data_IF_708271519226
#
_entry.id   IF_708271519226
#
_cell.length_a   1.000
_cell.length_b   1.000
_cell.length_c   1.000
_cell.angle_alpha   90.00
_cell.angle_beta   90.00
_cell.angle_gamma   90.00
#
_symmetry.space_group_name_H-M   'P 1'
#
loop_
_entity.id
_entity.type
_entity.pdbx_description
1 polymer ?
#
# COMPACT_ATOMS: atom_id res chain seq x y z
N UNK A 1 4.54 21.56 12.63
CA UNK A 1 3.66 20.86 11.87
C UNK A 1 3.16 19.68 11.66
N UNK A 2 2.11 18.78 11.63
CA UNK A 2 1.69 17.58 11.80
C UNK A 2 2.31 16.69 10.55
N UNK A 3 3.18 15.61 10.79
CA UNK A 3 3.54 14.91 10.21
C UNK A 3 2.59 13.57 9.26
N UNK A 4 2.64 13.77 8.00
CA UNK A 4 1.76 12.66 7.27
C UNK A 4 1.84 11.47 7.92
N UNK A 5 0.70 10.43 7.97
CA UNK A 5 0.76 9.63 8.76
C UNK A 5 0.59 8.22 7.84
N UNK A 6 0.69 6.71 8.01
CA UNK A 6 0.47 6.13 6.98
C UNK A 6 -0.95 5.25 7.55
N UNK A 7 -1.91 4.80 6.31
CA UNK A 7 -2.44 3.24 6.84
C UNK A 7 -2.14 2.70 5.88
N UNK A 8 -2.24 1.50 6.12
CA UNK A 8 -2.64 -0.21 5.33
C UNK A 8 -3.95 -0.76 5.92
N UNK A 9 -4.64 -0.94 4.84
CA UNK A 9 -5.84 -1.46 4.81
C UNK A 9 -5.70 -2.67 4.20
N UNK A 10 -5.66 -4.13 5.70
CA UNK A 10 -5.08 -5.65 5.75
C UNK A 10 -6.50 -6.38 6.03
N UNK A 11 -8.02 -5.49 5.74
CA UNK A 11 -8.92 -6.20 5.96
C UNK A 11 -9.35 -7.46 5.04
N UNK A 12 -10.68 -7.49 5.10
CA UNK A 12 -11.39 -8.93 4.14
C UNK A 12 -11.53 -9.99 4.59
N UNK A 13 -12.27 -10.89 3.69
CA UNK A 13 -12.39 -12.36 3.71
C UNK A 13 -11.69 -13.33 2.71
N UNK A 14 -11.08 -12.53 1.61
CA UNK A 14 -10.23 -12.85 0.66
C UNK A 14 -11.00 -13.96 0.18
N UNK A 15 -12.28 -13.55 -0.01
CA UNK A 15 -12.76 -15.36 -0.89
C UNK A 15 -12.57 -15.42 -1.83
N UNK A 16 -12.04 -14.89 -3.32
CA UNK A 16 -11.99 -15.07 -4.29
C UNK A 16 -10.68 -16.39 -4.40
N UNK A 17 -9.56 -16.05 -3.28
CA UNK A 17 -8.65 -16.76 -3.01
C UNK A 17 -9.00 -18.15 -2.26
N UNK A 18 -10.24 -18.25 -2.02
CA UNK A 18 -10.49 -19.78 -1.15
C UNK A 18 -10.00 -21.23 -2.60
N UNK A 19 -9.55 -21.94 -1.64
CA UNK A 19 -9.43 -21.88 -0.22
C UNK A 19 -8.27 -21.69 0.23
N UNK A 20 -7.67 -20.68 -0.19
CA UNK A 20 -6.24 -20.55 0.17
C UNK A 20 -6.28 -19.83 1.60
N UNK A 21 -7.18 -18.93 1.58
CA UNK A 21 -7.59 -17.65 2.39
C UNK A 21 -8.43 -17.98 3.57
N UNK A 22 -8.89 -19.46 3.55
CA UNK A 22 -10.22 -19.72 4.62
C UNK A 22 -9.05 -19.72 5.57
N UNK A 23 -7.98 -20.12 6.16
CA UNK A 23 -6.85 -20.21 7.32
C UNK A 23 -6.01 -19.06 7.42
N UNK A 24 -5.85 -18.07 6.54
CA UNK A 24 -4.99 -17.08 6.60
C UNK A 24 -5.39 -16.12 5.70
N UNK A 25 -5.47 -14.61 6.26
CA UNK A 25 -5.49 -13.53 5.93
C UNK A 25 -4.82 -13.47 4.47
N UNK A 26 -5.25 -12.56 3.46
CA UNK A 26 -4.86 -12.78 1.94
C UNK A 26 -3.31 -12.02 2.28
N UNK A 27 -3.10 -11.17 3.06
CA UNK A 27 -1.97 -9.92 2.66
C UNK A 27 -1.26 -10.71 3.59
N UNK A 28 -1.12 -11.49 4.11
CA UNK A 28 -0.01 -12.70 4.80
C UNK A 28 0.58 -14.08 3.91
N UNK A 29 -0.49 -14.07 2.76
CA UNK A 29 0.24 -15.04 1.39
C UNK A 29 1.56 -14.54 1.18
N UNK A 30 2.66 -15.46 0.62
CA UNK A 30 3.48 -14.77 0.45
C UNK A 30 3.43 -15.14 -0.94
N UNK A 31 3.78 -13.22 -1.34
CA UNK A 31 4.12 -13.16 -3.02
C UNK A 31 6.04 -13.38 -2.57
N UNK A 32 6.05 -14.29 -3.65
CA UNK A 32 7.81 -15.04 -3.53
C UNK A 32 8.46 -15.75 -1.87
N UNK A 33 8.84 -14.57 -1.32
CA UNK A 33 9.88 -14.75 -0.27
C UNK A 33 9.37 -13.75 0.80
N UNK A 34 8.43 -13.50 0.85
CA UNK A 34 7.90 -12.72 1.49
C UNK A 34 6.15 -12.34 1.93
N UNK A 35 6.14 -12.29 2.90
CA UNK A 35 4.48 -11.73 3.07
C UNK A 35 4.24 -10.70 2.34
N UNK A 36 3.24 -11.13 2.26
CA UNK A 36 2.22 -9.72 0.66
C UNK A 36 1.93 -7.98 1.36
N UNK A 37 1.99 -8.40 2.98
CA UNK A 37 1.45 -6.78 3.34
C UNK A 37 3.32 -6.65 4.04
N UNK A 38 4.29 -6.86 3.31
CA UNK A 38 6.01 -6.56 3.02
C UNK A 38 5.43 -5.34 2.23
N UNK A 39 5.25 -5.34 0.84
CA UNK A 39 5.28 -4.44 0.12
C UNK A 39 4.37 -3.46 0.05
N UNK A 40 2.94 -3.07 0.72
CA UNK A 40 2.60 -1.74 0.63
C UNK A 40 3.31 -1.00 1.94
N UNK A 41 3.57 -2.07 2.73
CA UNK A 41 4.98 -1.31 4.17
C UNK A 41 6.14 -0.40 3.36
N UNK A 42 6.38 -1.52 2.82
CA UNK A 42 8.13 -1.12 2.24
C UNK A 42 7.36 0.39 1.31
N UNK A 43 6.44 0.69 0.71
CA UNK A 43 5.74 1.83 -0.18
C UNK A 43 5.52 2.77 0.74
N UNK A 44 4.73 2.84 1.93
CA UNK A 44 4.95 3.60 2.89
C UNK A 44 6.22 4.06 3.46
N UNK A 45 7.10 2.92 3.86
CA UNK A 45 8.48 3.33 3.94
C UNK A 45 8.94 4.35 3.56
N UNK A 46 9.24 3.72 2.16
CA UNK A 46 9.89 4.61 0.98
C UNK A 46 9.49 6.23 1.19
N UNK A 47 7.88 6.33 1.03
CA UNK A 47 7.76 7.92 1.16
C UNK A 47 7.88 8.40 2.55
N UNK A 48 9.05 7.63 3.42
CA UNK A 48 9.31 8.31 4.54
C UNK A 48 7.98 8.50 5.92
N UNK A 49 7.28 7.59 5.65
CA UNK A 49 5.77 7.19 7.02
C UNK A 49 6.58 6.27 7.82
N UNK A 50 6.49 7.00 9.00
CA UNK A 50 7.12 5.73 10.40
C UNK A 50 5.92 5.94 11.42
N UNK A 51 4.53 6.10 11.33
CA UNK A 51 3.74 5.84 12.05
C UNK A 51 2.16 5.57 11.76
N UNK A 52 2.26 4.30 11.22
CA UNK A 52 1.67 3.22 10.61
C UNK A 52 0.25 3.07 11.48
N UNK A 53 -0.92 3.49 11.48
CA UNK A 53 -2.33 2.16 11.57
C UNK A 53 -1.66 1.15 10.21
N UNK A 54 -2.54 -0.16 11.16
CA UNK A 54 -2.62 -1.40 10.23
C UNK A 54 -3.78 -1.72 11.10
N UNK A 55 -5.02 -2.01 9.78
CA UNK A 55 -6.55 -1.70 9.70
C UNK A 55 -6.38 -3.60 9.47
N UNK A 56 -6.95 -4.37 10.29
CA UNK A 56 -7.01 -5.73 10.45
C UNK A 56 -8.75 -6.18 10.40
N UNK A 57 -8.72 -7.18 10.60
CA UNK A 57 -10.02 -8.02 10.71
C UNK A 57 -9.57 -8.67 12.27
N UNK A 58 -10.63 -8.69 13.25
CA UNK A 58 -10.43 -8.94 14.63
C UNK A 58 -9.61 -9.82 14.69
N UNK A 59 -10.18 -11.11 13.82
CA UNK A 59 -9.94 -12.24 13.62
C UNK A 59 -8.34 -12.78 13.56
N UNK A 60 -7.78 -11.59 12.54
CA UNK A 60 -6.41 -12.34 11.62
C UNK A 60 -5.39 -10.62 12.64
N UNK A 61 -5.78 -9.97 13.70
CA UNK A 61 -5.02 -8.96 13.90
C UNK A 61 -3.60 -9.49 14.72
N UNK A 62 -4.25 -10.40 15.61
CA UNK A 62 -2.95 -11.51 15.92
C UNK A 62 -1.61 -11.94 15.00
N UNK A 63 -2.23 -12.14 14.08
CA UNK A 63 -0.94 -13.20 12.65
C UNK A 63 -0.20 -11.77 12.28
N UNK A 64 -1.02 -10.49 12.22
CA UNK A 64 -0.34 -9.64 11.67
C UNK A 64 0.57 -8.73 12.92
N UNK A 65 0.47 -8.98 14.34
CA UNK A 65 1.49 -8.78 14.99
C UNK A 65 2.50 -9.61 14.96
N UNK A 66 2.52 -10.68 14.81
CA UNK A 66 3.39 -12.15 15.30
C UNK A 66 4.25 -11.71 13.60
N UNK A 67 4.11 -10.90 13.05
CA UNK A 67 4.51 -10.75 11.74
C UNK A 67 5.33 -9.20 11.87
N UNK A 68 4.79 -8.48 11.70
CA UNK A 68 4.92 -6.90 11.97
C UNK A 68 5.78 -6.55 13.47
N UNK A 69 5.21 -7.37 14.37
CA UNK A 69 6.17 -6.45 15.98
C UNK A 69 5.17 -5.30 16.40
N UNK A 70 5.97 -4.33 16.66
CA UNK A 70 5.36 -3.10 17.22
C UNK A 70 6.11 -1.70 16.02
N UNK A 71 6.79 -2.57 15.25
CA UNK A 71 7.25 -1.69 13.76
C UNK A 71 8.74 -1.66 14.63
N UNK A 72 9.91 -1.72 16.33
CA UNK A 72 10.72 -0.97 16.25
C UNK A 72 11.78 -1.58 15.74
N UNK A 73 11.94 -2.71 15.38
CA UNK A 73 12.76 -3.15 14.65
C UNK A 73 13.18 -2.46 13.20
N UNK A 74 12.39 -1.31 12.64
CA UNK A 74 12.46 -1.08 11.50
C UNK A 74 12.31 0.76 11.73
N UNK A 75 12.50 1.20 13.22
CA UNK A 75 12.23 2.79 13.67
C UNK A 75 11.07 3.14 13.10
N UNK A 76 9.61 2.35 13.09
CA UNK A 76 8.55 2.63 12.54
C UNK A 76 7.91 2.34 13.62
N UNK A 77 6.57 3.03 14.00
CA UNK A 77 5.43 2.46 15.14
C UNK A 77 4.16 2.11 14.32
N UNK A 78 3.83 0.82 14.63
CA UNK A 78 2.34 0.52 14.56
C UNK A 78 1.32 0.58 15.51
N UNK A 79 0.12 1.26 14.82
CA UNK A 79 -1.52 1.27 15.76
C UNK A 79 -2.24 0.11 15.31
N UNK A 80 -2.48 -0.77 15.87
CA UNK A 80 -3.57 -1.41 15.57
C UNK A 80 -5.05 -1.30 15.66
N UNK A 81 -5.46 -1.44 14.56
CA UNK A 81 -6.97 -1.04 14.40
C UNK A 81 -7.81 -2.25 13.73
N UNK A 82 -9.05 -2.74 14.93
CA UNK A 82 -9.59 -3.68 14.03
C UNK A 82 -10.85 -2.87 13.53
N UNK A 83 -11.15 -3.75 12.26
CA UNK A 83 -11.94 -3.65 11.27
C UNK A 83 -12.97 -4.46 11.01
N UNK A 84 -14.11 -3.97 11.90
CA UNK A 84 -15.52 -5.36 12.16
C UNK A 84 -15.86 -6.10 11.07
N UNK A 85 -16.24 -5.39 10.19
CA UNK A 85 -17.00 -5.80 8.81
C UNK A 85 -16.27 -5.27 7.65
N UNK A 86 -15.85 -5.94 7.01
CA UNK A 86 -15.56 -5.15 5.40
C UNK A 86 -16.65 -3.98 4.21
N UNK A 87 -17.17 -2.85 5.28
CA UNK A 87 -17.98 -2.04 4.45
C UNK A 87 -17.24 -1.25 3.72
N UNK A 88 -16.43 -1.47 3.14
CA UNK A 88 -15.74 -0.78 1.94
C UNK A 88 -14.69 0.03 2.13
N UNK A 89 -13.69 0.79 1.18
CA UNK A 89 -12.10 1.06 1.65
C UNK A 89 -12.38 2.21 2.59
N UNK A 90 -13.07 3.48 1.94
CA UNK A 90 -13.54 4.66 2.71
C UNK A 90 -13.63 4.90 4.32
N UNK A 91 -14.11 3.29 4.98
CA UNK A 91 -14.09 3.32 5.77
C UNK A 91 -12.94 2.78 7.11
N UNK A 92 -11.54 2.93 6.32
CA UNK A 92 -10.35 3.13 6.64
C UNK A 92 -9.85 4.12 7.18
N UNK A 93 -10.31 5.22 6.71
CA UNK A 93 -10.51 7.17 7.05
C UNK A 93 -11.54 6.88 8.37
N UNK A 94 -12.26 6.57 8.48
CA UNK A 94 -13.58 6.54 10.02
C UNK A 94 -12.88 6.13 11.29
N UNK A 95 -12.43 4.34 11.01
CA UNK A 95 -11.69 3.78 12.13
C UNK A 95 -10.62 3.95 12.19
N UNK A 96 -9.79 4.99 11.38
CA UNK A 96 -8.24 5.64 11.86
C UNK A 96 -8.28 7.15 12.26
N UNK A 97 -9.96 7.76 12.03
CA UNK A 97 -9.81 9.15 12.05
C UNK A 97 -9.06 9.64 13.75
N UNK A 98 -8.88 9.03 14.73
CA UNK A 98 -8.73 9.40 16.35
C UNK A 98 -6.75 9.21 16.05
N UNK A 99 -6.52 8.46 15.61
CA UNK A 99 -4.79 7.75 15.29
C UNK A 99 -4.67 8.89 14.05
N UNK A 100 -5.24 9.00 13.32
CA UNK A 100 -4.92 10.16 12.40
C UNK A 100 -4.68 11.97 12.82
N UNK A 101 -5.43 12.08 13.74
CA UNK A 101 -5.24 13.55 14.64
C UNK A 101 -4.80 14.48 13.93
N UNK A 102 -6.06 15.03 13.00
CA UNK A 102 -6.17 16.17 11.62
C UNK A 102 -4.72 15.69 11.02
N UNK A 103 -3.39 14.85 10.93
CA UNK A 103 -2.45 14.73 10.14
C UNK A 103 -3.08 14.47 8.59
N UNK A 104 -2.52 14.75 7.89
CA UNK A 104 -2.38 13.91 6.28
C UNK A 104 -2.29 12.49 6.67
N UNK A 105 -2.39 12.10 5.25
CA UNK A 105 -2.41 10.22 5.75
C UNK A 105 -1.75 10.14 4.46
N UNK A 106 -1.16 8.99 4.48
CA UNK A 106 -0.85 8.00 2.85
C UNK A 106 -1.41 6.47 3.15
N UNK A 107 -2.66 5.90 2.81
CA UNK A 107 -3.30 4.83 2.28
C UNK A 107 -3.36 3.96 1.68
N UNK A 108 -2.56 2.73 2.06
CA UNK A 108 -2.50 2.05 0.72
C UNK A 108 -3.23 0.71 1.36
N UNK A 109 -3.39 -0.34 0.07
CA UNK A 109 -4.07 -1.28 0.47
C UNK A 109 -3.28 -2.12 0.53
N UNK A 110 -3.66 -2.95 1.38
CA UNK A 110 -2.80 -4.64 1.85
C UNK A 110 -1.97 -5.26 1.07
N UNK A 111 -2.67 -5.64 -0.04
CA UNK A 111 -2.47 -6.64 -1.20
C UNK A 111 -2.07 -5.92 -2.63
N UNK A 112 -1.64 -4.57 -1.92
CA UNK A 112 -1.19 -3.81 -3.37
C UNK A 112 0.62 -3.77 -3.45
N UNK A 113 1.16 -4.53 -4.61
CA UNK A 113 2.31 -4.55 -5.01
C UNK A 113 2.95 -3.30 -6.10
N UNK A 114 3.99 -2.50 -5.76
CA UNK A 114 4.66 -1.64 -6.33
C UNK A 114 5.68 -1.60 -6.72
N UNK A 115 6.15 -1.23 -8.03
CA UNK A 115 7.86 -1.27 -8.15
C UNK A 115 8.20 -0.80 -9.50
N UNK A 116 8.98 0.28 -9.57
CA UNK A 116 9.82 1.17 -10.37
C UNK A 116 10.77 1.86 -10.49
N UNK A 117 11.67 2.01 -11.21
CA UNK A 117 12.82 2.82 -11.13
C UNK A 117 12.04 4.30 -10.22
N UNK A 118 11.27 5.71 -10.91
CA UNK A 118 10.80 6.41 -10.43
C UNK A 118 9.67 6.66 -9.37
N UNK A 119 9.19 5.05 -8.45
CA UNK A 119 8.69 5.64 -7.10
C UNK A 119 9.18 6.03 -6.23
N UNK A 120 10.76 6.36 -5.61
CA UNK A 120 11.16 6.94 -4.59
C UNK A 120 10.12 8.79 -4.88
N UNK A 121 10.49 8.95 -5.88
CA UNK A 121 10.32 10.48 -6.89
C UNK A 121 8.95 10.62 -6.27
N UNK A 122 8.34 9.74 -7.13
CA UNK A 122 6.82 9.77 -7.02
C UNK A 122 6.08 9.71 -5.71
N UNK A 123 6.19 9.07 -5.11
CA UNK A 123 6.07 8.95 -3.96
C UNK A 123 6.23 10.40 -2.78
N UNK A 124 7.66 10.89 -3.16
CA UNK A 124 7.98 12.28 -2.41
C UNK A 124 7.58 13.50 -2.84
N UNK A 125 7.00 12.98 -4.49
CA UNK A 125 6.51 14.75 -4.90
C UNK A 125 4.72 14.38 -4.29
N UNK A 126 4.16 13.30 -3.85
CA UNK A 126 2.72 12.93 -3.52
C UNK A 126 2.72 13.57 -1.80
N UNK A 127 3.92 12.78 -0.98
CA UNK A 127 3.96 13.39 0.85
C UNK A 127 4.18 14.79 0.41
N UNK A 128 4.84 15.59 -0.39
CA UNK A 128 4.94 17.14 -0.16
C UNK A 128 3.82 17.71 -0.41
N UNK A 129 3.01 17.30 -1.06
CA UNK A 129 1.55 18.24 -1.30
C UNK A 129 0.81 17.74 0.46
N UNK A 130 0.21 19.11 0.63
CA UNK A 130 -0.63 19.21 2.49
C UNK A 130 -1.97 19.36 2.00
N UNK A 131 -2.21 19.97 0.98
CA UNK A 131 -4.00 19.84 0.77
C UNK A 131 -4.17 19.02 -0.56
N UNK A 132 -5.65 18.87 -0.60
CA UNK A 132 -5.73 17.64 -1.32
C UNK A 132 -6.18 16.87 -1.31
N UNK A 133 -5.76 15.99 -2.50
CA UNK A 133 -5.56 14.25 -2.89
C UNK A 133 -4.59 14.22 -3.64
N UNK A 134 -4.21 13.10 -3.85
CA UNK A 134 -2.93 12.54 -5.01
C UNK A 134 -3.36 11.14 -5.07
N UNK A 135 -3.64 10.64 -6.11
CA UNK A 135 -3.74 9.41 -6.08
C UNK A 135 -2.87 8.51 -7.54
N UNK A 136 -2.74 7.89 -7.95
CA UNK A 136 -2.10 7.14 -9.00
C UNK A 136 -2.79 5.90 -9.74
N UNK A 137 -3.03 6.78 -11.68
CA UNK A 137 -3.42 6.35 -12.29
C UNK A 137 -2.42 5.17 -12.67
N UNK A 138 -2.63 4.25 -13.08
CA UNK A 138 -2.39 2.65 -14.34
C UNK A 138 -2.63 2.42 -14.93
N UNK A 139 -2.31 1.73 -15.80
CA UNK A 139 -2.68 1.66 -17.10
C UNK A 139 -2.95 0.09 -17.26
N UNK A 140 -4.42 -0.58 -17.22
CA UNK A 140 -4.70 -1.85 -17.03
C UNK A 140 -5.50 -2.18 -18.47
N UNK A 141 -5.65 -3.64 -18.52
CA UNK A 141 -6.44 -4.54 -19.85
C UNK A 141 -7.73 -4.81 -19.49
N UNK A 142 -7.86 -4.72 -18.03
CA UNK A 142 -9.26 -4.74 -17.42
C UNK A 142 -9.88 -4.02 -16.76
N UNK A 143 -10.15 -2.46 -16.72
CA UNK A 143 -10.46 -1.40 -16.40
C UNK A 143 -11.76 -1.76 -15.63
N UNK A 144 -12.50 -2.69 -15.88
CA UNK A 144 -13.97 -2.62 -15.40
C UNK A 144 -14.07 -3.44 -13.66
N UNK A 145 -12.98 -3.61 -13.29
CA UNK A 145 -12.72 -4.72 -11.98
C UNK A 145 -12.33 -3.08 -11.06
N UNK A 146 -11.96 -2.25 -11.36
CA UNK A 146 -11.09 -0.96 -10.67
C UNK A 146 -11.98 0.10 -10.59
N UNK A 147 -11.31 1.31 -9.87
CA UNK A 147 -12.17 2.65 -9.94
C UNK A 147 -11.53 3.65 -10.87
N UNK A 148 -12.40 3.98 -12.64
CA UNK A 148 -11.29 4.22 -13.65
C UNK A 148 -11.46 5.55 -13.82
N UNK A 149 -10.49 6.15 -13.79
CA UNK A 149 -10.17 7.57 -14.52
C UNK A 149 -10.34 8.09 -15.46
N UNK A 150 -11.08 9.10 -15.84
CA UNK A 150 -11.59 9.76 -17.29
C UNK A 150 -10.18 10.70 -17.15
N UNK A 151 -9.54 11.38 -18.29
CA UNK A 151 -8.58 12.57 -18.49
C UNK A 151 -9.29 13.28 -19.73
N UNK A 152 -9.12 14.60 -19.69
CA UNK A 152 -9.04 15.73 -20.55
C UNK A 152 -7.90 15.47 -21.79
N UNK A 153 -8.24 16.53 -22.68
CA UNK A 153 -7.47 17.26 -23.84
C UNK A 153 -5.97 17.03 -23.02
N UNK A 154 -6.31 18.16 -22.16
CA UNK A 154 -4.56 18.82 -20.93
C UNK A 154 -4.53 17.53 -19.79
N UNK A 155 -4.89 16.12 -20.23
CA UNK A 155 -4.17 15.50 -18.94
C UNK A 155 -4.84 15.30 -17.76
N UNK A 156 -6.05 16.49 -17.81
CA UNK A 156 -6.56 16.71 -16.18
C UNK A 156 -7.83 15.19 -16.11
N UNK A 157 -7.86 14.95 -14.52
CA UNK A 157 -8.58 13.92 -14.10
C UNK A 157 -10.07 14.48 -14.65
N UNK A 158 -11.04 14.07 -15.33
CA UNK A 158 -12.55 14.75 -15.27
C UNK A 158 -13.45 13.91 -14.21
N UNK A 159 -13.20 13.12 -14.20
CA UNK A 159 -14.05 11.72 -13.61
C UNK A 159 -13.77 10.72 -13.40
N UNK A 160 -13.97 9.71 -11.76
CA UNK A 160 -13.87 8.41 -11.35
C UNK A 160 -15.05 7.73 -10.51
N UNK A 161 -15.09 6.88 -11.42
CA UNK A 161 -16.47 5.50 -11.27
C UNK A 161 -15.78 4.40 -10.96
N UNK A 162 -16.39 4.13 -9.75
CA UNK A 162 -16.19 2.96 -9.54
C UNK A 162 -16.53 1.44 -10.12
N UNK A 163 -15.78 0.51 -10.65
CA UNK A 163 -16.16 -0.51 -11.86
C UNK A 163 -17.26 -0.77 -13.03
N UNK A 164 -16.89 0.27 -13.87
CA UNK A 164 -18.12 0.82 -14.45
C UNK A 164 -18.32 -0.71 -16.15
N UNK A 165 -19.23 -0.25 -15.95
CA UNK A 165 -19.76 -1.40 -17.25
C UNK A 165 -19.18 -0.95 -18.42
N UNK A 166 -18.65 0.43 -18.70
CA UNK A 166 -18.33 0.90 -19.93
C UNK A 166 -16.95 1.73 -19.61
N UNK A 167 -15.80 1.48 -19.39
CA UNK A 167 -14.92 1.80 -18.76
C UNK A 167 -14.38 3.29 -19.83
N UNK A 168 -14.47 4.74 -19.14
CA UNK A 168 -14.31 5.90 -19.74
C UNK A 168 -12.66 5.93 -20.38
N UNK A 169 -12.15 5.41 -19.63
CA UNK A 169 -10.54 5.17 -20.39
C UNK A 169 -9.81 3.64 -19.91
N UNK A 170 -8.85 3.64 -20.24
CA UNK A 170 -7.55 2.26 -19.40
C UNK A 170 -6.95 2.14 -18.13
N UNK A 171 -7.06 3.51 -17.56
CA UNK A 171 -6.62 4.11 -16.15
C UNK A 171 -7.06 3.63 -14.95
N UNK A 172 -6.56 2.76 -14.56
CA UNK A 172 -7.19 2.39 -13.30
C UNK A 172 -6.52 3.57 -12.28
N UNK A 173 -7.35 3.95 -11.06
CA UNK A 173 -6.57 4.47 -9.45
C UNK A 173 -6.34 3.28 -9.25
N UNK A 174 -4.82 3.45 -8.81
CA UNK A 174 -4.33 2.30 -7.83
C UNK A 174 -4.68 2.35 -6.35
N UNK A 175 -4.31 1.07 -5.74
CA UNK A 175 -4.76 1.18 -3.76
C UNK A 175 -3.83 1.92 -3.46
N UNK A 176 -3.59 3.14 -3.91
CA UNK A 176 -2.25 4.09 -3.18
C UNK A 176 -2.82 5.36 -3.79
N UNK A 177 -3.19 5.94 -2.13
CA UNK A 177 -3.79 7.51 -1.75
C UNK A 177 -3.18 8.34 -0.74
N UNK A 178 -2.87 9.71 -1.36
CA UNK A 178 -2.13 10.65 -0.46
C UNK A 178 -3.36 11.43 0.07
N UNK A 179 -3.59 11.53 1.02
CA UNK A 179 -4.82 12.84 1.11
C UNK A 179 -4.86 13.68 2.30
N UNK A 180 -5.43 14.88 2.34
CA UNK A 180 -5.26 16.07 3.29
C UNK A 180 -6.51 15.05 4.65
N UNK A 181 -6.10 15.88 6.01
CA UNK A 181 -6.30 16.11 6.86
C UNK A 181 -7.92 16.13 7.07
N UNK A 182 -8.70 15.90 5.81
CA UNK A 182 -10.33 16.36 5.95
C UNK A 182 -10.66 14.97 5.18
N UNK A 183 -9.89 13.68 4.87
CA UNK A 183 -10.10 12.62 4.66
C UNK A 183 -11.31 12.33 5.57
N UNK A 184 -11.07 11.81 6.79
CA UNK A 184 -11.73 11.30 8.08
C UNK A 184 -13.23 12.36 7.70
N UNK A 185 -13.27 13.20 7.65
CA UNK A 185 -14.26 14.49 7.39
C UNK A 185 -15.35 13.81 6.30
N UNK A 186 -14.63 13.89 5.11
CA UNK A 186 -15.00 13.17 3.99
C UNK A 186 -16.05 12.04 3.94
N UNK A 187 -15.02 10.65 4.30
CA UNK A 187 -15.21 9.46 4.41
C UNK A 187 -16.56 9.04 5.08
N UNK A 188 -17.17 10.00 6.09
CA UNK A 188 -18.53 10.19 6.89
C UNK A 188 -19.34 10.15 5.94
N UNK A 189 -19.11 11.18 5.27
CA UNK A 189 -20.04 12.00 4.09
C UNK A 189 -20.31 10.95 3.34
N UNK A 190 -19.66 9.65 3.10
CA UNK A 190 -19.57 9.13 1.68
C UNK A 190 -21.00 7.72 1.75
N UNK A 191 -22.22 7.95 0.97
CA UNK A 191 -22.94 7.28 1.00
C UNK A 191 -22.66 5.66 1.19
N UNK A 192 -23.13 4.68 1.45
CA UNK A 192 -22.84 3.26 0.91
C UNK A 192 -23.45 3.09 -0.56
N UNK A 193 -23.01 2.35 -1.34
CA UNK A 193 -22.99 2.12 -2.59
C UNK A 193 -23.98 1.49 -3.01
N UNK A 194 -24.58 0.66 -3.65
CA UNK A 194 -25.80 0.08 -4.37
C UNK A 194 -25.27 -1.15 -3.41
N UNK A 195 -23.88 -1.78 -3.29
CA UNK A 195 -22.97 -2.96 -3.02
C UNK A 195 -23.39 -2.71 -1.56
N UNK A 196 -23.23 -1.78 -0.64
CA UNK A 196 -23.43 -1.75 0.53
C UNK A 196 -22.21 -1.01 0.85
N UNK A 197 -21.12 -0.94 0.33
CA UNK A 197 -19.67 -0.58 0.14
C UNK A 197 -19.64 1.15 0.53
N UNK A 198 -18.77 1.42 1.11
CA UNK A 198 -18.16 3.42 1.45
C UNK A 198 -17.01 2.68 0.57
N UNK A 199 -17.49 3.51 -0.74
CA UNK A 199 -16.33 3.41 -2.13
C UNK A 199 -15.66 4.29 -1.49
N UNK A 200 -14.00 4.30 -1.99
CA UNK A 200 -13.15 5.48 -2.20
C UNK A 200 -13.20 6.15 -3.35
N UNK A 201 -13.86 5.27 -4.31
CA UNK A 201 -14.18 6.62 -5.32
C UNK A 201 -14.85 7.42 -5.53
N UNK A 202 -15.71 7.39 -4.11
CA UNK A 202 -17.03 8.40 -3.94
C UNK A 202 -16.15 9.56 -2.88
N UNK A 203 -15.37 9.44 -2.50
CA UNK A 203 -14.36 10.17 -1.55
C UNK A 203 -13.09 10.83 -2.18
N UNK A 204 -12.57 9.90 -3.30
CA UNK A 204 -12.00 10.98 -4.44
C UNK A 204 -12.77 11.58 -5.10
N UNK A 205 -14.12 11.58 -5.47
CA UNK A 205 -15.35 12.31 -6.38
C UNK A 205 -15.21 13.36 -5.64
N UNK A 206 -15.46 13.53 -4.55
CA UNK A 206 -15.45 15.40 -3.54
C UNK A 206 -14.04 15.62 -3.65
N UNK A 207 -12.73 14.75 -3.72
CA UNK A 207 -11.69 15.99 -4.07
C UNK A 207 -11.65 16.31 -5.55
N UNK A 208 -12.37 15.87 -6.24
CA UNK A 208 -12.39 16.00 -7.89
C UNK A 208 -12.88 17.01 -8.02
N UNK A 209 -14.26 17.06 -7.58
CA UNK A 209 -15.21 18.17 -7.94
C UNK A 209 -14.93 19.47 -7.54
N UNK A 210 -14.13 19.86 -6.09
CA UNK A 210 -13.66 20.97 -5.74
C UNK A 210 -12.07 21.11 -6.60
N UNK A 211 -11.51 20.47 -7.19
CA UNK A 211 -10.53 20.68 -8.26
C UNK A 211 -8.87 20.54 -7.10
N UNK A 212 -9.51 19.69 -6.34
CA UNK A 212 -7.98 19.13 -5.10
C UNK A 212 -7.85 18.21 -5.38
N UNK A 213 -8.12 17.47 -6.71
CA UNK A 213 -7.49 15.69 -6.54
C UNK A 213 -6.48 15.75 -7.51
N UNK A 214 -5.19 15.19 -7.38
CA UNK A 214 -4.13 15.49 -8.39
C UNK A 214 -4.33 13.59 -9.15
N UNK A 215 -4.26 13.56 -10.29
CA UNK A 215 -3.81 12.08 -10.43
C UNK A 215 -2.41 12.01 -11.51
N UNK A 216 -1.92 11.24 -10.52
CA UNK A 216 -0.65 11.07 -11.49
C UNK A 216 -0.19 9.56 -12.23
N UNK A 217 0.17 9.83 -13.34
CA UNK A 217 -0.02 8.84 -15.01
C UNK A 217 1.67 7.77 -14.34
N UNK A 218 1.50 6.69 -13.54
CA UNK A 218 2.47 5.41 -13.77
C UNK A 218 2.74 5.11 -15.03
N UNK A 219 3.59 5.49 -15.63
CA UNK A 219 4.15 5.24 -17.00
C UNK A 219 4.28 3.30 -17.27
N UNK A 220 5.01 3.68 -18.53
CA UNK A 220 5.35 1.70 -18.36
C UNK A 220 6.39 1.09 -17.89
N UNK A 221 7.17 2.06 -17.02
CA UNK A 221 8.90 1.88 -16.39
C UNK A 221 8.05 1.13 -14.73
N UNK A 222 7.02 1.13 -14.36
CA UNK A 222 6.21 0.87 -12.96
C UNK A 222 5.03 -0.50 -13.50
N UNK A 223 5.37 -1.11 -12.42
CA UNK A 223 4.87 -2.68 -12.06
C UNK A 223 3.63 -2.12 -11.14
N UNK A 224 2.27 -2.50 -10.95
CA UNK A 224 1.58 -2.51 -10.37
C UNK A 224 0.59 -3.70 -10.62
N UNK A 225 1.04 -4.70 -9.33
CA UNK A 225 0.08 -5.94 -9.40
C UNK A 225 -0.81 -5.91 -8.42
N UNK A 226 -1.85 -6.44 -8.83
CA UNK A 226 -3.06 -6.65 -7.94
C UNK A 226 -3.07 -8.07 -7.74
N UNK A 227 -3.12 -9.17 -6.67
CA UNK A 227 -3.26 -10.03 -6.22
C UNK A 227 -3.94 -10.76 -6.07
N UNK A 228 -5.59 -9.82 -6.28
CA UNK A 228 -6.78 -10.55 -6.12
C UNK A 228 -7.00 -12.01 -6.64
N UNK A 229 -6.63 -12.73 -7.35
CA UNK A 229 -6.98 -14.20 -7.96
C UNK A 229 -5.30 -14.97 -7.97
N UNK A 230 -5.72 -16.56 -8.04
CA UNK A 230 -4.66 -17.16 -7.75
C UNK A 230 -3.42 -17.10 -9.41
N UNK A 231 -3.76 -16.71 -10.21
CA UNK A 231 -3.13 -16.14 -11.36
C UNK A 231 -2.00 -14.96 -11.47
N UNK A 232 -3.02 -14.31 -11.07
CA UNK A 232 -2.37 -12.81 -10.43
C UNK A 232 -1.57 -12.79 -9.49
N UNK A 233 -1.65 -13.74 -8.22
CA UNK A 233 -0.97 -13.96 -7.21
C UNK A 233 0.23 -14.95 -7.74
N UNK A 234 0.39 -15.67 -8.28
CA UNK A 234 1.39 -16.67 -9.19
C UNK A 234 2.52 -15.02 -9.70
N UNK A 235 1.63 -14.47 -11.02
CA UNK A 235 2.10 -13.59 -11.63
C UNK A 235 3.09 -12.56 -10.92
N UNK A 236 2.38 -12.12 -9.65
CA UNK A 236 3.31 -11.41 -8.52
C UNK A 236 4.49 -11.82 -8.18
N UNK A 237 4.49 -13.37 -7.88
CA UNK A 237 5.38 -14.18 -6.96
C UNK A 237 6.65 -14.62 -8.06
N UNK A 238 6.14 -14.55 -9.80
CA UNK A 238 7.09 -15.17 -10.34
C UNK A 238 8.18 -13.85 -10.80
N UNK A 239 6.82 -12.26 -11.03
CA UNK A 239 8.03 -11.43 -11.10
C UNK A 239 8.76 -10.83 -10.21
N UNK A 240 8.51 -10.89 -9.04
CA UNK A 240 9.84 -10.52 -7.81
C UNK A 240 10.38 -11.49 -8.11
N UNK A 241 10.22 -12.87 -7.81
CA UNK A 241 11.17 -13.95 -8.06
C UNK A 241 12.73 -13.24 -9.02
N UNK A 242 11.60 -13.22 -10.88
CA UNK A 242 12.87 -12.90 -11.29
C UNK A 242 13.43 -11.71 -11.45
N UNK A 243 13.05 -10.51 -10.74
CA UNK A 243 13.84 -9.54 -10.41
C UNK A 243 14.90 -9.67 -9.86
N UNK A 244 14.62 -10.20 -8.00
CA UNK A 244 15.39 -10.92 -7.77
C UNK A 244 16.88 -11.89 -7.79
N UNK A 245 16.61 -12.40 -8.56
CA UNK A 245 17.21 -13.76 -9.32
C UNK A 245 18.38 -12.98 -10.40
N UNK A 246 17.84 -11.70 -11.14
CA UNK A 246 18.80 -11.23 -11.92
C UNK A 246 19.72 -9.78 -11.09
N UNK A 247 19.07 -9.16 -10.30
CA UNK A 247 19.97 -8.09 -9.76
C UNK A 247 20.32 -8.37 -8.06
N UNK A 248 20.29 -9.52 -7.75
CA UNK A 248 20.67 -9.79 -6.72
C UNK A 248 19.81 -8.79 -5.74
N UNK A 249 19.21 -8.05 -5.35
CA UNK A 249 18.86 -7.29 -4.77
C UNK A 249 16.84 -7.51 -4.01
N UNK A 250 17.09 -7.43 -2.99
CA UNK A 250 15.57 -7.81 -2.48
C UNK A 250 14.42 -6.78 -2.95
N UNK A 251 12.76 -7.61 -3.02
CA UNK A 251 12.07 -6.08 -3.38
C UNK A 251 11.29 -6.41 -2.37
N UNK A 252 10.87 -4.96 -1.17
CA UNK A 252 9.89 -5.41 -0.14
C UNK A 252 10.64 -5.74 0.83
N UNK A 253 11.91 -5.16 1.25
CA UNK A 253 12.75 -5.85 2.43
C UNK A 253 12.52 -4.46 3.13
N UNK A 254 11.78 -4.78 4.40
CA UNK A 254 11.65 -3.24 5.36
C UNK A 254 12.54 -3.27 5.74
N UNK A 255 13.88 -4.07 6.20
CA UNK A 255 14.55 -4.56 6.89
C UNK A 255 15.92 -3.31 5.99
N UNK A 256 15.92 -3.75 5.11
CA UNK A 256 17.13 -2.71 3.84
C UNK A 256 16.53 -1.13 3.90
N UNK A 257 15.52 -1.52 3.46
CA UNK A 257 14.59 0.46 3.62
C UNK A 257 14.88 1.24 4.82
N UNK A 258 14.64 0.44 6.07
CA UNK A 258 15.02 1.12 7.49
C UNK A 258 16.53 1.66 7.22
N UNK A 259 17.14 0.78 7.25
CA UNK A 259 18.99 0.88 6.97
C UNK A 259 18.98 1.79 5.97
N UNK A 260 18.74 1.59 4.25
CA UNK A 260 18.80 2.85 3.66
C UNK A 260 18.54 4.19 4.05
N UNK A 261 17.73 4.74 4.95
CA UNK A 261 17.08 5.55 5.86
C UNK A 261 17.49 6.20 6.72
N UNK A 262 18.25 5.10 7.38
CA UNK A 262 18.99 5.75 8.48
C UNK A 262 18.22 5.49 9.85
N UNK A 263 17.02 4.77 10.06
CA UNK A 263 16.09 4.67 10.84
C UNK A 263 16.82 3.83 11.70
N UNK A 264 17.65 2.81 11.00
CA UNK A 264 18.38 1.53 11.92
C UNK A 264 19.85 1.44 11.60
N UNK A 265 20.59 1.08 12.78
CA UNK A 265 21.95 0.84 12.56
C UNK A 265 22.59 -0.18 11.74
N UNK A 266 23.79 -0.46 11.86
CA UNK A 266 24.38 -1.42 10.81
C UNK A 266 24.32 -2.86 11.65
N UNK A 267 24.47 -2.12 13.09
CA UNK A 267 24.73 -3.35 14.33
C UNK A 267 23.04 -4.31 14.55
N UNK A 268 22.33 -2.97 14.19
CA UNK A 268 20.70 -3.71 14.05
C UNK A 268 20.47 -4.59 13.28
N UNK A 269 20.86 -4.09 11.62
CA UNK A 269 20.49 -4.96 10.64
C UNK A 269 21.28 -6.25 10.41
N UNK A 270 22.64 -6.20 11.49
CA UNK A 270 23.04 -7.49 11.34
C UNK A 270 22.69 -8.34 12.28
N UNK A 271 22.10 -7.95 13.33
CA UNK A 271 21.00 -8.26 14.66
C UNK A 271 19.77 -9.29 13.52
N UNK A 272 19.11 -8.46 12.97
CA UNK A 272 18.26 -8.85 12.41
C UNK A 272 19.05 -10.43 11.02
N UNK A 273 19.81 -9.39 10.20
CA UNK A 273 20.38 -11.45 9.52
C UNK A 273 20.29 -12.39 10.24
N UNK A 274 21.17 -12.34 11.47
CA UNK A 274 21.64 -13.55 12.27
C UNK A 274 20.02 -13.95 12.65
N UNK A 275 19.17 -13.18 12.89
CA UNK A 275 17.58 -13.91 13.34
C UNK A 275 17.19 -14.91 11.75
N UNK A 276 17.26 -14.25 10.70
CA UNK A 276 17.18 -15.15 9.75
C UNK A 276 18.85 -15.81 8.73
N UNK A 277 19.47 -16.01 9.82
CA UNK A 277 20.79 -16.65 9.22
C UNK A 277 20.55 -18.18 8.34
N UNK A 278 19.61 -18.65 8.37
CA UNK A 278 19.45 -20.18 8.33
C UNK A 278 18.96 -19.92 6.55
N UNK A 279 18.48 -18.89 6.15
CA UNK A 279 17.68 -18.62 4.42
C UNK A 279 17.94 -17.63 3.73
N UNK A 280 17.89 -17.48 2.63
CA UNK A 280 18.64 -16.35 1.70
C UNK A 280 18.16 -15.29 2.32
N UNK A 281 17.13 -14.97 3.29
CA UNK A 281 17.01 -13.24 3.27
C UNK A 281 17.87 -13.21 4.34
N UNK A 282 17.93 -13.99 5.53
CA UNK A 282 19.44 -13.44 6.23
C UNK A 282 20.93 -13.08 5.80
N UNK A 283 20.74 -13.52 4.66
CA UNK A 283 22.07 -13.77 4.25
C UNK A 283 22.28 -12.43 3.10
N UNK A 284 21.19 -12.32 2.71
CA UNK A 284 21.20 -10.73 1.97
C UNK A 284 21.17 -9.49 2.61
N UNK A 285 20.51 -9.65 4.45
CA UNK A 285 20.92 -8.67 4.98
C UNK A 285 22.22 -8.60 5.55
N UNK A 286 23.17 -9.76 5.56
CA UNK A 286 24.37 -9.73 5.85
C UNK A 286 25.35 -8.73 4.73
N UNK A 287 24.95 -9.60 3.65
CA UNK A 287 25.40 -8.63 2.50
C UNK A 287 25.33 -7.13 2.35
N UNK A 288 23.98 -6.69 2.17
CA UNK A 288 24.05 -5.26 2.41
C UNK A 288 24.73 -4.79 3.89
N UNK A 289 24.89 -5.38 5.18
CA UNK A 289 25.53 -4.54 6.64
C UNK A 289 27.18 -4.74 5.58
N UNK A 290 27.31 -5.65 5.07
CA UNK A 290 29.18 -5.35 4.54
C UNK A 290 29.22 -4.39 3.59
N UNK A 291 28.48 -4.31 2.18
CA UNK A 291 28.38 -3.22 1.33
C UNK A 291 28.49 -1.74 2.19
N UNK A 292 27.73 -1.48 3.28
CA UNK A 292 27.56 -0.13 3.93
C UNK A 292 29.26 0.13 4.83
N UNK A 293 29.82 -0.78 4.91
CA UNK A 293 31.17 -0.94 5.69
C UNK A 293 32.61 -0.15 4.87
N UNK A 294 31.96 -0.50 3.42
CA UNK A 294 33.24 0.50 2.42
C UNK A 294 33.05 1.35 2.13
#
# INVERSE_FOLDING_TARGET
>A
MTKRKGIILAGGSGTRLYPVTMGVSKQLLPVYDKPMIYYPLTTLMLAGIREIAVITTPEDQAQFQRVLGDGSQWGVAFTWIEQPSPDGLAQAYILAEAFLDGAPSAMVLGDNVFFGHGLPELLAEANARRTGGSVFGYRVSDPERYGVVAFDNDDRAQSIVEKPEKPASNYAVTGLYFLDGKAPERARAVEPSARGELEITDLLGQYLEEGSLTVSRMGRGYAWLDTGTHASLLDAGNFVRTLQARQGLQVGSPDEIAFQKGWISVDALRERAKTFGKNGYGAYLEDVARGAGN
#
